data_IF_806703929026
#
_entry.id   IF_806703929026
#
_cell.length_a   1.000
_cell.length_b   1.000
_cell.length_c   1.000
_cell.angle_alpha   90.00
_cell.angle_beta   90.00
_cell.angle_gamma   90.00
#
_symmetry.space_group_name_H-M   'P 1'
#
loop_
_entity.id
_entity.type
_entity.pdbx_description
1 polymer ?
#
# COMPACT_ATOMS: atom_id res chain seq x y z
N UNK A 1 29.11 1.96 -3.26
CA UNK A 1 27.75 2.76 -2.29
C UNK A 1 28.36 3.97 -2.05
N UNK A 2 27.39 4.91 -2.20
CA UNK A 2 27.66 6.21 -1.23
C UNK A 2 27.76 5.80 0.20
N UNK A 3 28.03 7.23 0.44
CA UNK A 3 28.57 6.95 2.08
C UNK A 3 27.24 8.05 2.61
N UNK A 4 26.98 7.81 3.95
CA UNK A 4 25.83 8.55 4.62
C UNK A 4 26.72 9.63 5.27
N UNK A 5 25.77 10.68 4.94
CA UNK A 5 26.56 11.98 5.63
C UNK A 5 25.55 12.60 6.55
N UNK A 6 26.03 13.29 7.51
CA UNK A 6 25.20 14.44 8.24
C UNK A 6 23.94 15.14 7.69
N UNK A 7 23.23 15.87 8.37
CA UNK A 7 22.12 16.55 8.06
C UNK A 7 22.27 17.88 7.08
N UNK A 8 23.74 18.62 7.42
CA UNK A 8 24.58 19.80 6.66
C UNK A 8 25.05 19.13 5.42
N UNK A 9 24.97 17.82 5.04
CA UNK A 9 25.83 17.03 3.96
C UNK A 9 27.67 16.49 4.22
N UNK A 10 27.92 16.61 5.69
CA UNK A 10 29.31 16.47 5.68
C UNK A 10 29.49 15.04 5.96
N UNK A 11 31.10 14.91 5.70
CA UNK A 11 31.14 13.10 6.52
C UNK A 11 31.00 13.30 7.61
N UNK A 12 30.68 12.61 7.71
CA UNK A 12 30.62 11.91 9.57
C UNK A 12 31.85 11.58 10.08
N UNK A 13 32.60 12.04 11.06
CA UNK A 13 33.61 11.64 11.88
C UNK A 13 33.57 11.84 13.04
N UNK A 14 34.53 11.11 13.71
CA UNK A 14 34.74 10.87 15.33
C UNK A 14 35.47 12.48 15.54
N UNK A 15 36.26 12.67 15.25
CA UNK A 15 36.56 14.42 15.42
C UNK A 15 35.77 15.22 15.14
N UNK A 16 34.91 15.34 14.42
CA UNK A 16 33.73 16.25 13.99
C UNK A 16 32.82 16.38 15.23
N UNK A 17 32.44 15.20 15.87
CA UNK A 17 31.06 14.42 16.89
C UNK A 17 30.03 14.70 16.03
N UNK A 18 30.11 14.40 14.78
CA UNK A 18 28.98 14.31 14.02
C UNK A 18 28.29 13.50 13.56
N UNK A 19 28.97 11.61 14.34
CA UNK A 19 28.69 10.48 14.08
C UNK A 19 27.49 10.46 14.68
N UNK A 20 26.54 9.47 14.12
CA UNK A 20 24.84 9.08 14.56
C UNK A 20 25.03 7.49 14.76
N UNK A 21 24.60 7.20 15.90
CA UNK A 21 24.97 5.80 16.45
C UNK A 21 23.48 5.17 16.15
N UNK A 22 23.33 4.17 14.96
CA UNK A 22 22.25 3.55 14.45
C UNK A 22 21.58 2.54 15.24
N UNK A 23 22.15 2.06 16.68
CA UNK A 23 21.91 1.85 17.79
C UNK A 23 20.22 2.49 18.73
N UNK A 24 21.19 3.76 18.23
CA UNK A 24 20.58 4.90 19.57
C UNK A 24 19.06 5.30 18.18
N UNK A 25 19.33 5.89 16.88
CA UNK A 25 17.95 5.65 15.84
C UNK A 25 17.24 4.37 16.02
N UNK A 26 17.94 3.54 16.13
CA UNK A 26 16.71 1.45 16.30
C UNK A 26 15.89 1.96 17.59
N UNK A 27 16.89 2.30 18.46
CA UNK A 27 15.94 2.08 20.11
C UNK A 27 14.75 3.36 20.07
N UNK A 28 14.95 4.68 18.67
CA UNK A 28 14.14 5.80 18.97
C UNK A 28 13.02 5.33 17.94
N UNK A 29 12.98 4.70 16.73
CA UNK A 29 12.04 4.61 15.42
C UNK A 29 12.14 3.15 14.98
N UNK A 30 12.62 2.04 15.86
CA UNK A 30 12.63 0.86 15.29
C UNK A 30 14.16 0.86 14.33
N UNK A 31 14.14 -0.44 13.79
CA UNK A 31 14.88 -0.78 12.88
C UNK A 31 14.46 -0.99 11.29
N UNK A 32 13.71 -1.41 11.33
CA UNK A 32 12.61 -1.30 9.95
C UNK A 32 12.68 0.48 9.82
N UNK A 33 12.88 1.29 10.15
CA UNK A 33 12.59 3.16 10.18
C UNK A 33 13.91 3.42 9.39
N UNK A 34 14.80 2.68 10.40
CA UNK A 34 16.11 3.38 10.29
C UNK A 34 16.55 2.90 8.53
N UNK A 35 16.03 1.16 8.10
CA UNK A 35 16.39 0.73 6.62
C UNK A 35 15.73 1.07 5.77
N UNK A 36 14.64 1.63 5.77
CA UNK A 36 13.84 2.05 4.94
C UNK A 36 14.35 3.05 4.54
N UNK A 37 14.52 4.27 5.39
CA UNK A 37 14.94 5.92 5.18
C UNK A 37 16.24 6.14 5.01
N UNK A 38 16.84 5.26 4.68
CA UNK A 38 18.54 4.41 4.10
C UNK A 38 18.37 3.98 2.53
N UNK A 39 17.11 3.82 2.21
CA UNK A 39 17.23 2.58 0.86
C UNK A 39 16.20 3.18 -0.14
N UNK A 40 15.38 4.14 0.50
CA UNK A 40 14.09 5.40 -0.25
C UNK A 40 14.81 6.55 -0.66
N UNK A 41 14.36 7.26 -2.06
CA UNK A 41 15.42 8.42 -2.38
C UNK A 41 16.61 8.74 -2.61
N UNK A 42 17.50 7.38 -2.93
CA UNK A 42 18.70 7.46 -2.95
C UNK A 42 18.94 6.90 -4.28
N UNK A 43 19.27 7.43 -5.15
CA UNK A 43 20.38 6.81 -6.47
C UNK A 43 21.66 5.97 -6.05
N UNK A 44 21.34 4.38 -7.03
CA UNK A 44 22.67 4.23 -6.42
C UNK A 44 24.41 4.51 -7.27
N UNK A 45 25.13 4.32 -6.10
CA UNK A 45 26.09 5.12 -5.63
C UNK A 45 26.20 6.40 -5.09
N UNK A 46 25.12 7.43 -5.16
CA UNK A 46 25.18 8.59 -4.15
C UNK A 46 25.02 8.47 -3.03
N UNK A 47 25.93 9.20 -2.39
CA UNK A 47 25.94 9.50 -1.13
C UNK A 47 24.47 10.20 -0.43
N UNK A 48 24.11 9.83 0.45
CA UNK A 48 22.92 9.79 1.50
C UNK A 48 22.88 10.26 2.61
N UNK A 49 22.08 12.14 2.76
CA UNK A 49 22.33 12.88 3.72
C UNK A 49 20.83 11.58 4.86
N UNK A 50 21.40 11.62 6.32
CA UNK A 50 20.73 11.53 7.34
C UNK A 50 19.97 12.59 7.65
N UNK A 51 18.72 11.95 8.14
CA UNK A 51 18.25 13.37 8.48
C UNK A 51 16.77 12.86 9.68
N UNK A 52 16.71 12.60 10.41
CA UNK A 52 15.50 12.36 11.94
C UNK A 52 13.96 12.45 10.88
N UNK A 53 14.04 13.52 10.26
CA UNK A 53 12.66 14.01 9.36
C UNK A 53 12.42 12.53 8.55
N UNK A 54 13.35 12.03 8.11
CA UNK A 54 13.42 11.12 6.91
C UNK A 54 12.98 9.55 7.60
N UNK A 55 13.41 9.82 8.78
CA UNK A 55 13.29 8.46 9.71
C UNK A 55 12.04 8.25 9.72
N UNK A 56 11.72 9.29 10.64
CA UNK A 56 10.15 9.40 10.96
C UNK A 56 9.24 9.78 10.19
N UNK A 57 9.24 10.00 8.99
CA UNK A 57 8.83 9.53 7.39
C UNK A 57 8.22 7.73 7.44
N UNK A 58 9.66 7.39 7.10
CA UNK A 58 9.89 6.07 7.53
C UNK A 58 8.64 5.12 8.57
N UNK A 59 8.75 5.72 9.51
CA UNK A 59 8.37 5.42 10.82
C UNK A 59 6.47 5.44 10.66
N UNK A 60 6.10 6.72 9.60
CA UNK A 60 4.73 6.90 9.83
C UNK A 60 4.46 5.69 8.99
N UNK A 61 5.02 5.41 8.04
CA UNK A 61 4.68 4.40 6.87
C UNK A 61 4.67 3.07 7.58
N UNK A 62 5.35 2.84 8.53
CA UNK A 62 5.42 1.46 9.13
C UNK A 62 4.01 1.57 10.02
N UNK A 63 3.62 2.56 10.68
CA UNK A 63 2.44 2.73 11.29
C UNK A 63 1.65 2.52 10.93
N UNK A 64 1.50 3.12 9.45
CA UNK A 64 0.42 2.91 8.24
C UNK A 64 0.25 1.63 7.98
N UNK A 65 0.92 1.21 7.37
CA UNK A 65 0.62 -0.65 7.20
C UNK A 65 0.33 -1.01 7.93
N UNK A 66 1.04 -0.93 8.93
CA UNK A 66 0.65 -2.12 10.39
C UNK A 66 -0.59 -1.82 10.71
N UNK A 67 -1.32 -0.17 11.11
CA UNK A 67 -2.77 -0.01 10.96
C UNK A 67 -3.57 -0.75 9.77
N UNK A 68 -3.26 -0.15 8.89
CA UNK A 68 -3.97 -1.00 7.81
C UNK A 68 -4.13 -2.71 7.63
N UNK A 69 -2.85 -3.20 8.20
CA UNK A 69 -3.12 -4.81 8.25
C UNK A 69 -3.96 -5.66 9.44
N UNK A 70 -3.77 -4.17 10.71
CA UNK A 70 -4.39 -4.45 11.56
C UNK A 70 -5.96 -5.13 11.17
N UNK A 71 -6.38 -3.96 10.40
CA UNK A 71 -7.79 -3.64 9.73
C UNK A 71 -8.42 -4.84 9.18
N UNK A 72 -7.60 -5.02 8.37
CA UNK A 72 -7.58 -6.36 7.89
C UNK A 72 -7.86 -7.85 8.35
N UNK A 73 -6.53 -8.11 9.16
CA UNK A 73 -6.64 -9.22 10.11
C UNK A 73 -7.86 -9.45 11.02
N UNK A 74 -8.33 -7.85 11.35
CA UNK A 74 -9.48 -7.76 12.58
C UNK A 74 -11.32 -8.63 11.89
N UNK A 75 -10.92 -8.13 10.94
CA UNK A 75 -12.25 -8.38 9.28
C UNK A 75 -12.05 -9.52 9.22
N UNK A 76 -10.99 -10.35 8.90
CA UNK A 76 -10.65 -11.37 8.46
C UNK A 76 -10.70 -12.87 9.66
N UNK A 77 -10.82 -12.35 11.19
CA UNK A 77 -10.70 -13.14 12.22
C UNK A 77 -11.43 -14.25 12.56
N UNK A 78 -11.56 -15.94 12.52
CA UNK A 78 -12.74 -16.24 12.43
C UNK A 78 -12.72 -16.94 10.95
N UNK A 79 -13.07 -16.27 10.25
CA UNK A 79 -13.55 -16.58 8.83
C UNK A 79 -12.47 -17.30 7.93
N UNK A 80 -13.12 -18.26 7.17
CA UNK A 80 -12.42 -18.69 6.26
C UNK A 80 -12.34 -18.00 5.03
N UNK A 81 -11.42 -17.51 4.48
CA UNK A 81 -11.52 -16.78 2.99
C UNK A 81 -10.60 -17.56 1.87
N UNK A 82 -11.75 -17.54 0.81
CA UNK A 82 -11.67 -18.25 0.02
C UNK A 82 -10.74 -17.83 -0.55
N UNK A 83 -9.86 -18.36 -1.81
CA UNK A 83 -9.07 -17.96 -2.76
C UNK A 83 -9.38 -17.18 -3.86
N UNK A 84 -8.48 -15.80 -4.16
CA UNK A 84 -8.97 -15.26 -5.13
C UNK A 84 -9.69 -15.61 -6.51
N UNK A 85 -9.44 -17.24 -6.54
CA UNK A 85 -9.91 -17.53 -7.84
C UNK A 85 -11.33 -18.12 -7.84
N UNK A 86 -11.96 -17.87 -6.74
CA UNK A 86 -13.32 -18.66 -6.38
C UNK A 86 -14.06 -17.30 -5.83
N UNK A 87 -13.61 -16.04 -6.42
CA UNK A 87 -14.89 -14.81 -5.77
C UNK A 87 -15.08 -13.89 -6.91
N UNK A 88 -16.06 -13.36 -7.01
CA UNK A 88 -16.39 -13.06 -7.89
C UNK A 88 -15.75 -11.17 -7.72
N UNK A 89 -14.92 -10.86 -8.36
CA UNK A 89 -14.25 -9.40 -8.58
C UNK A 89 -15.42 -8.26 -9.04
N UNK A 90 -15.03 -7.35 -8.25
CA UNK A 90 -15.61 -5.98 -8.61
C UNK A 90 -14.95 -5.25 -9.54
N UNK A 91 -15.41 -3.98 -9.82
CA UNK A 91 -14.45 -3.12 -10.50
C UNK A 91 -12.95 -2.62 -9.61
N UNK A 92 -13.62 -2.34 -8.40
CA UNK A 92 -12.71 -2.04 -7.17
C UNK A 92 -11.09 -3.00 -6.87
N UNK A 93 -12.14 -3.74 -6.77
CA UNK A 93 -10.94 -5.34 -7.17
C UNK A 93 -9.67 -5.55 -8.48
N UNK A 94 -10.70 -5.62 -9.37
CA UNK A 94 -9.93 -5.29 -10.58
C UNK A 94 -9.06 -4.31 -10.80
N UNK A 95 -9.58 -2.86 -10.19
CA UNK A 95 -8.29 -1.78 -10.34
C UNK A 95 -7.28 -2.26 -8.99
N UNK A 96 -7.51 -2.54 -8.00
CA UNK A 96 -6.72 -2.85 -6.89
C UNK A 96 -5.49 -4.02 -7.45
N UNK A 97 -6.07 -4.89 -7.96
CA UNK A 97 -5.33 -6.32 -8.81
C UNK A 97 -4.30 -5.72 -9.74
N UNK A 98 -4.76 -5.26 -10.86
CA UNK A 98 -4.00 -4.30 -11.59
C UNK A 98 -2.92 -3.23 -11.50
N UNK A 99 -3.35 -2.68 -10.53
CA UNK A 99 -2.11 -1.87 -9.75
C UNK A 99 -1.28 -2.58 -9.08
N UNK A 100 -1.63 -3.66 -8.61
CA UNK A 100 -0.49 -4.14 -7.78
C UNK A 100 0.27 -5.22 -9.01
N UNK A 101 -0.30 -5.97 -9.85
CA UNK A 101 0.41 -6.29 -10.86
C UNK A 101 1.53 -5.45 -11.76
N UNK A 102 0.68 -3.91 -12.00
CA UNK A 102 1.91 -2.79 -12.14
C UNK A 102 3.38 -3.13 -11.30
N UNK A 103 2.79 -2.42 -9.87
CA UNK A 103 4.01 -2.51 -9.11
C UNK A 103 4.80 -4.04 -9.03
N UNK A 104 4.55 -5.10 -9.00
CA UNK A 104 5.01 -5.93 -8.87
C UNK A 104 6.34 -6.39 -9.95
N UNK A 105 5.41 -5.79 -11.34
CA UNK A 105 6.49 -5.61 -12.26
C UNK A 105 7.24 -4.46 -12.23
N UNK A 106 7.22 -3.66 -11.79
CA UNK A 106 8.02 -2.00 -11.88
C UNK A 106 9.01 -2.83 -10.43
N UNK A 107 8.31 -3.50 -9.27
CA UNK A 107 9.66 -3.48 -8.25
C UNK A 107 10.79 -4.26 -8.98
N UNK A 108 9.84 -5.49 -9.77
CA UNK A 108 10.96 -6.55 -9.93
C UNK A 108 11.98 -6.55 -11.04
N UNK A 109 11.88 -5.79 -11.65
CA UNK A 109 12.31 -4.78 -13.25
C UNK A 109 13.45 -3.77 -12.28
N UNK A 110 13.45 -3.25 -11.45
CA UNK A 110 14.10 -2.63 -10.90
C UNK A 110 14.82 -3.04 -9.55
N UNK A 111 14.53 -3.46 -8.90
CA UNK A 111 15.67 -4.86 -8.34
C UNK A 111 16.64 -5.49 -8.80
N UNK A 112 16.28 -6.24 -10.44
CA UNK A 112 16.90 -6.75 -11.25
C UNK A 112 18.13 -6.13 -11.88
N UNK A 113 17.68 -4.46 -12.00
CA UNK A 113 19.13 -3.33 -11.95
C UNK A 113 19.56 -2.59 -11.14
N UNK A 114 19.43 -3.12 -9.63
CA UNK A 114 20.00 -2.97 -8.61
C UNK A 114 19.42 -1.21 -7.78
N UNK A 115 18.06 -0.76 -8.88
CA UNK A 115 17.45 0.49 -8.28
C UNK A 115 17.10 0.28 -7.23
N UNK A 116 17.86 -0.26 -6.30
CA UNK A 116 16.59 -0.54 -4.87
C UNK A 116 15.96 0.82 -4.12
N UNK A 117 16.32 2.02 -4.39
CA UNK A 117 15.62 2.82 -3.82
C UNK A 117 14.21 3.50 -4.74
N UNK A 118 14.05 3.43 -5.68
CA UNK A 118 12.65 2.95 -6.78
C UNK A 118 12.61 2.05 -6.52
N UNK A 119 12.63 0.54 -6.53
CA UNK A 119 11.90 -0.30 -6.07
C UNK A 119 11.37 -0.02 -4.86
N UNK A 120 11.77 0.31 -3.36
CA UNK A 120 11.34 0.71 -2.61
C UNK A 120 10.32 1.55 -2.60
N UNK A 121 10.54 2.70 -3.09
CA UNK A 121 9.61 3.70 -3.69
C UNK A 121 8.08 3.33 -4.13
N UNK A 122 8.60 2.74 -5.27
CA UNK A 122 7.40 1.73 -5.87
C UNK A 122 6.31 1.02 -4.84
N UNK A 123 6.92 0.38 -3.99
CA UNK A 123 6.76 -0.38 -3.25
C UNK A 123 5.64 0.08 -2.10
N UNK A 124 6.30 1.01 -1.42
CA UNK A 124 5.62 1.90 -0.51
C UNK A 124 4.53 2.85 -1.02
N UNK A 125 4.71 4.06 -2.16
CA UNK A 125 3.69 3.80 -2.70
C UNK A 125 2.42 3.40 -3.32
N UNK A 126 2.54 2.23 -3.55
CA UNK A 126 1.60 1.12 -3.91
C UNK A 126 0.75 1.02 -2.65
N UNK A 127 1.39 0.64 -1.44
CA UNK A 127 0.61 0.34 -0.51
C UNK A 127 -0.06 1.90 0.23
N UNK A 128 0.77 3.07 -0.10
CA UNK A 128 0.33 3.95 0.72
C UNK A 128 -1.00 4.57 -0.09
N UNK A 129 -0.71 4.83 -1.11
CA UNK A 129 -1.45 5.60 -2.49
C UNK A 129 -2.82 4.77 -2.73
N UNK A 130 -2.21 3.51 -3.20
CA UNK A 130 -3.81 2.11 -3.64
C UNK A 130 -4.38 1.70 -2.86
N UNK A 131 -3.22 0.87 -2.13
CA UNK A 131 -4.16 0.36 -0.79
C UNK A 131 -4.81 1.17 0.47
N UNK A 132 -4.06 1.67 1.21
CA UNK A 132 -4.23 2.30 2.33
C UNK A 132 -5.43 3.49 1.74
N UNK A 133 -5.09 4.22 1.36
CA UNK A 133 -6.20 5.25 0.75
C UNK A 133 -7.18 4.96 -0.20
N UNK A 134 -7.16 3.90 -0.87
CA UNK A 134 -8.00 3.56 -1.73
C UNK A 134 -8.92 2.17 -1.11
N UNK A 135 -8.10 1.28 -1.41
CA UNK A 135 -8.92 0.36 -1.31
C UNK A 135 -9.33 -0.46 -0.23
N UNK A 136 -8.86 -0.25 1.09
CA UNK A 136 -9.97 0.07 2.03
C UNK A 136 -10.97 0.09 2.30
N UNK A 137 -11.12 2.07 1.90
CA UNK A 137 -11.99 2.74 1.80
C UNK A 137 -12.99 2.21 0.65
N UNK A 138 -12.40 1.65 -0.08
CA UNK A 138 -13.68 0.97 -1.11
C UNK A 138 -14.00 -0.53 -0.32
N UNK A 139 -13.81 -1.06 0.13
CA UNK A 139 -13.94 -2.57 0.78
C UNK A 139 -15.01 -2.20 1.67
N UNK A 140 -14.89 -0.98 2.48
CA UNK A 140 -15.99 -0.96 3.78
C UNK A 140 -17.31 -1.15 3.63
N UNK A 141 -18.12 -0.64 2.11
CA UNK A 141 -19.44 -1.28 2.42
C UNK A 141 -19.67 -2.27 2.49
N UNK A 142 -18.81 -3.42 1.75
CA UNK A 142 -18.81 -4.76 1.74
C UNK A 142 -18.32 -5.50 3.00
N UNK A 143 -17.67 -4.67 3.58
CA UNK A 143 -17.51 -5.71 4.83
C UNK A 143 -18.16 -5.43 6.19
N UNK A 144 -19.04 -4.32 6.13
CA UNK A 144 -19.86 -3.81 6.98
C UNK A 144 -21.73 -4.30 6.71
N UNK A 145 -21.67 -4.87 5.59
CA UNK A 145 -23.07 -4.56 5.11
C UNK A 145 -22.85 -5.86 5.32
N UNK A 146 -24.74 -6.59 5.15
CA UNK A 146 -25.09 -8.08 5.12
C UNK A 146 -25.20 -8.95 4.66
N UNK A 147 -23.83 -8.92 3.55
CA UNK A 147 -24.39 -9.46 2.51
C UNK A 147 -22.88 -10.18 2.41
N UNK A 148 -22.47 -11.75 3.12
CA UNK A 148 -21.48 -12.36 3.80
C UNK A 148 -20.55 -12.40 2.02
N UNK A 149 -21.35 -13.10 1.14
CA UNK A 149 -20.51 -13.55 0.20
C UNK A 149 -19.51 -12.19 -0.75
N UNK A 150 -20.37 -10.89 -0.44
CA UNK A 150 -19.21 -9.56 -1.00
C UNK A 150 -18.53 -9.44 0.16
N UNK A 151 -18.84 -9.81 1.79
CA UNK A 151 -17.87 -9.55 2.77
C UNK A 151 -16.44 -10.45 2.11
N UNK A 152 -16.61 -11.84 2.24
CA UNK A 152 -15.90 -12.48 1.85
C UNK A 152 -15.06 -12.41 0.73
N UNK A 153 -15.81 -11.47 -0.44
CA UNK A 153 -15.03 -11.56 -1.87
C UNK A 153 -14.34 -10.53 -1.45
N UNK A 154 -14.45 -8.88 -0.69
CA UNK A 154 -13.42 -8.01 -0.38
C UNK A 154 -12.23 -8.56 0.57
N UNK A 155 -12.85 -9.49 1.81
CA UNK A 155 -11.44 -10.24 2.15
C UNK A 155 -10.26 -11.00 1.56
N UNK A 156 -10.96 -11.67 0.28
CA UNK A 156 -10.07 -12.37 -0.34
C UNK A 156 -9.62 -11.68 -0.61
N UNK A 157 -9.96 -10.36 -1.45
CA UNK A 157 -8.88 -9.52 -2.04
C UNK A 157 -7.66 -8.73 -1.04
N UNK A 158 -8.38 -8.29 -0.46
CA UNK A 158 -7.20 -7.48 0.85
C UNK A 158 -6.15 -8.35 1.33
N UNK A 159 -6.78 -9.59 2.04
CA UNK A 159 -5.66 -10.57 2.09
C UNK A 159 -4.55 -10.82 0.61
N UNK A 160 -5.31 -10.90 -0.42
CA UNK A 160 -4.52 -11.37 -1.58
C UNK A 160 -3.43 -10.26 -1.23
N UNK A 161 -3.89 -8.97 -1.46
CA UNK A 161 -3.07 -7.57 -1.95
C UNK A 161 -1.97 -7.43 -1.01
N UNK A 162 -2.98 -7.69 0.34
CA UNK A 162 -1.66 -7.32 1.23
C UNK A 162 -0.52 -8.33 1.96
N UNK A 163 -0.62 -9.98 1.36
CA UNK A 163 0.09 -10.35 1.37
C UNK A 163 1.31 -10.33 0.53
N UNK A 164 1.13 -9.90 -1.22
CA UNK A 164 1.87 -10.17 -2.09
C UNK A 164 2.84 -8.60 -1.49
N UNK A 165 2.30 -7.34 -1.56
CA UNK A 165 2.60 -6.20 -0.92
C UNK A 165 3.71 -6.43 0.47
N UNK A 166 3.00 -7.30 1.21
CA UNK A 166 4.48 -7.60 2.04
C UNK A 166 5.66 -7.80 1.58
N UNK A 167 5.79 -9.12 0.66
CA UNK A 167 6.56 -10.00 -0.30
C UNK A 167 7.54 -9.18 -0.40
N UNK A 168 6.41 -7.78 -1.24
CA UNK A 168 7.23 -6.61 -2.11
C UNK A 168 8.39 -5.90 -1.00
N UNK A 169 7.87 -5.82 -0.04
CA UNK A 169 8.65 -4.56 1.39
C UNK A 169 9.24 -5.30 2.18
N UNK A 170 9.36 -7.01 2.02
CA UNK A 170 10.09 -7.50 2.93
C UNK A 170 11.85 -7.64 2.73
N UNK A 171 11.99 -7.09 1.93
CA UNK A 171 13.26 -6.92 1.43
C UNK A 171 13.73 -5.43 2.32
N UNK A 172 13.08 -4.91 2.16
CA UNK A 172 13.32 -3.21 2.58
C UNK A 172 13.13 -3.01 4.08
N UNK A 173 12.15 -3.70 4.98
CA UNK A 173 11.63 -3.53 6.43
C UNK A 173 11.08 -5.06 6.48
N UNK A 174 11.93 -6.16 7.08
CA UNK A 174 12.02 -7.29 7.27
C UNK A 174 11.33 -7.76 8.50
N UNK A 175 11.10 -7.08 9.52
CA UNK A 175 10.78 -7.22 10.78
C UNK A 175 9.21 -6.93 10.70
N UNK A 176 8.55 -5.72 10.54
CA UNK A 176 7.28 -5.56 10.37
C UNK A 176 6.32 -6.24 9.85
N UNK A 177 6.84 -6.42 8.22
CA UNK A 177 6.28 -7.65 6.95
C UNK A 177 6.35 -8.99 7.63
N UNK A 178 7.58 -9.54 8.29
CA UNK A 178 7.15 -10.89 9.01
C UNK A 178 6.15 -11.24 9.91
N UNK A 179 6.39 -10.36 10.87
CA UNK A 179 4.91 -10.21 11.63
C UNK A 179 3.17 -10.21 11.77
N UNK A 180 3.28 -9.36 10.46
CA UNK A 180 2.03 -8.82 9.94
C UNK A 180 1.85 -10.57 9.00
N UNK A 181 2.90 -11.00 8.29
CA UNK A 181 2.55 -12.24 7.47
C UNK A 181 2.50 -13.65 7.76
N UNK A 182 2.85 -13.74 9.48
CA UNK A 182 2.85 -14.92 10.13
C UNK A 182 1.07 -14.51 10.69
N UNK A 183 0.52 -13.97 11.32
CA UNK A 183 -0.27 -13.56 11.35
C UNK A 183 -1.52 -13.26 9.96
N UNK A 184 -1.10 -13.21 8.90
CA UNK A 184 -2.39 -13.06 8.02
C UNK A 184 -3.15 -14.54 7.86
N UNK A 185 -4.18 -14.59 7.46
CA UNK A 185 -5.17 -16.01 7.45
C UNK A 185 -4.54 -16.81 6.60
N UNK A 186 -4.96 -18.25 6.28
CA UNK A 186 -4.97 -18.89 5.25
C UNK A 186 -5.57 -18.94 4.45
N UNK A 187 -5.72 -18.72 2.97
CA UNK A 187 -6.77 -19.11 2.05
C UNK A 187 -7.41 -20.84 2.40
N UNK A 188 -8.75 -20.74 1.77
CA UNK A 188 -9.11 -22.17 2.07
C UNK A 188 -8.14 -23.06 1.13
N UNK A 189 -8.30 -24.62 1.32
CA UNK A 189 -7.49 -25.36 0.93
C UNK A 189 -5.96 -24.74 0.78
N UNK A 190 -5.39 -23.75 1.09
CA UNK A 190 -4.16 -23.37 1.30
C UNK A 190 -3.18 -23.80 2.43
N UNK A 191 -2.03 -24.26 2.25
CA UNK A 191 -0.87 -24.94 3.28
C UNK A 191 -0.46 -23.80 4.21
N UNK A 192 -0.52 -24.17 5.82
CA UNK A 192 0.20 -22.95 6.69
C UNK A 192 1.36 -22.45 6.45
N UNK A 193 1.18 -20.90 6.30
CA UNK A 193 2.12 -19.80 6.31
C UNK A 193 3.51 -20.74 7.21
N UNK A 194 4.65 -20.49 6.34
CA UNK A 194 5.80 -20.68 6.89
C UNK A 194 6.50 -19.29 7.29
N UNK A 195 7.64 -19.09 7.21
CA UNK A 195 7.71 -17.84 7.32
C UNK A 195 8.39 -16.99 5.72
N UNK A 196 7.40 -15.66 5.65
CA UNK A 196 7.94 -14.94 4.74
C UNK A 196 9.17 -14.67 3.63
N UNK A 197 10.39 -14.98 5.03
CA UNK A 197 11.81 -14.93 4.20
C UNK A 197 11.93 -16.22 3.56
N UNK A 198 11.07 -17.14 2.88
CA UNK A 198 11.65 -18.35 2.01
C UNK A 198 10.32 -18.34 1.57
N UNK A 199 9.02 -17.20 1.45
CA UNK A 199 8.28 -17.77 0.51
C UNK A 199 8.15 -17.09 -0.89
N UNK A 200 7.88 -17.72 -1.96
CA UNK A 200 7.86 -16.81 -3.04
C UNK A 200 7.88 -15.22 -3.55
N UNK A 201 8.49 -14.80 -3.88
CA UNK A 201 8.80 -13.68 -4.57
C UNK A 201 7.36 -13.59 -5.61
N UNK A 202 6.41 -12.48 -5.39
CA UNK A 202 5.31 -12.07 -6.32
C UNK A 202 5.96 -11.90 -7.67
N UNK A 203 5.18 -12.93 -8.58
CA UNK A 203 5.76 -13.01 -9.79
C UNK A 203 4.38 -12.12 -11.03
N UNK A 204 4.53 -11.13 -11.72
CA UNK A 204 3.83 -10.75 -12.59
C UNK A 204 2.85 -11.68 -13.34
N UNK A 205 1.75 -11.45 -13.16
CA UNK A 205 0.74 -12.48 -13.75
C UNK A 205 -0.18 -11.50 -15.00
N UNK A 206 -0.04 -11.87 -15.84
CA UNK A 206 -0.96 -11.00 -17.12
C UNK A 206 -2.34 -10.94 -16.85
N UNK A 207 -2.82 -12.13 -16.69
CA UNK A 207 -4.06 -12.33 -16.79
C UNK A 207 -4.90 -12.25 -15.14
N UNK A 208 -3.93 -11.55 -14.34
CA UNK A 208 -4.56 -10.50 -13.65
C UNK A 208 -4.70 -9.07 -13.97
N UNK A 209 -4.08 -8.80 -14.97
CA UNK A 209 -3.59 -7.39 -14.93
C UNK A 209 -5.16 -6.54 -15.69
N UNK A 210 -5.64 -6.61 -15.01
CA UNK A 210 -7.45 -6.00 -15.77
C UNK A 210 -7.53 -4.07 -15.91
N UNK A 211 -6.36 -3.75 -17.20
CA UNK A 211 -5.91 -2.56 -17.61
C UNK A 211 -7.02 -1.50 -18.15
N UNK A 212 -7.94 -2.20 -18.91
CA UNK A 212 -9.23 -1.42 -19.14
C UNK A 212 -10.02 -1.28 -18.38
N UNK A 213 -10.28 -2.07 -17.47
CA UNK A 213 -11.17 -2.46 -16.17
C UNK A 213 -10.88 -1.10 -15.07
N UNK A 214 -9.24 -1.23 -14.85
CA UNK A 214 -8.58 -0.36 -13.96
C UNK A 214 -8.76 1.44 -14.14
N UNK A 215 -8.51 1.50 -15.73
CA UNK A 215 -8.58 2.54 -16.22
C UNK A 215 -9.79 3.06 -16.37
N UNK A 216 -10.77 2.11 -16.28
CA UNK A 216 -12.26 2.91 -16.05
C UNK A 216 -12.86 3.31 -15.06
N UNK A 217 -12.33 2.58 -13.82
CA UNK A 217 -12.31 2.76 -12.26
C UNK A 217 -11.92 4.05 -12.02
N UNK A 218 -10.62 4.46 -12.39
CA UNK A 218 -9.56 5.55 -12.40
C UNK A 218 -10.69 6.96 -12.35
N UNK A 219 -11.71 6.85 -13.67
CA UNK A 219 -12.12 7.70 -14.21
C UNK A 219 -13.40 8.18 -12.67
N UNK A 220 -13.69 6.96 -11.98
CA UNK A 220 -14.81 7.40 -11.13
C UNK A 220 -13.74 7.62 -9.76
N UNK A 221 -12.88 7.68 -9.38
CA UNK A 221 -11.56 8.50 -8.83
C UNK A 221 -11.61 9.37 -8.67
N UNK A 222 -11.15 10.25 -9.90
CA UNK A 222 -11.06 11.15 -10.41
C UNK A 222 -12.41 12.20 -10.20
N UNK A 223 -13.67 11.75 -10.53
CA UNK A 223 -14.29 12.28 -9.78
C UNK A 223 -14.86 12.49 -8.26
N UNK A 224 -14.29 11.43 -7.77
CA UNK A 224 -14.03 11.76 -6.28
C UNK A 224 -13.49 12.78 -5.47
N UNK A 225 -12.13 12.66 -6.58
CA UNK A 225 -10.88 13.74 -6.02
C UNK A 225 -11.70 15.11 -6.24
N UNK A 226 -12.35 15.43 -7.83
CA UNK A 226 -12.78 16.58 -7.80
C UNK A 226 -13.75 17.14 -7.35
N UNK A 227 -14.82 15.99 -6.64
CA UNK A 227 -15.98 17.28 -5.82
C UNK A 227 -15.68 17.04 -4.15
N UNK A 228 -14.05 16.04 -3.84
CA UNK A 228 -13.51 16.68 -2.63
C UNK A 228 -12.81 18.16 -2.85
N UNK A 229 -12.27 17.81 -3.93
CA UNK A 229 -11.36 19.84 -3.92
C UNK A 229 -12.21 20.98 -3.92
N UNK A 230 -13.38 20.56 -4.72
CA UNK A 230 -14.37 21.66 -4.32
C UNK A 230 -14.85 22.21 -3.24
N UNK A 231 -15.18 21.17 -2.73
CA UNK A 231 -15.76 21.12 -1.49
C UNK A 231 -14.55 21.57 -0.35
N UNK A 232 -13.14 21.17 -0.90
CA UNK A 232 -12.44 22.07 0.11
C UNK A 232 -12.05 23.43 -0.35
N UNK A 233 -12.14 24.14 -1.73
CA UNK A 233 -12.37 25.31 -2.45
C UNK A 233 -13.32 26.24 -2.22
N UNK A 234 -14.67 25.44 -1.51
CA UNK A 234 -15.81 25.97 -0.59
C UNK A 234 -15.54 25.98 0.44
N UNK A 235 -14.58 26.21 1.00
CA UNK A 235 -14.27 25.49 2.48
C UNK A 235 -15.40 24.97 3.34
N UNK A 236 -16.02 23.78 2.66
CA UNK A 236 -17.22 23.10 3.13
C UNK A 236 -16.86 21.86 3.97
N UNK A 237 -17.15 21.80 5.14
CA UNK A 237 -16.59 20.84 6.14
C UNK A 237 -16.86 18.82 5.60
N UNK A 238 -16.16 18.49 5.33
CA UNK A 238 -16.41 16.96 4.65
C UNK A 238 -17.78 16.25 4.95
N UNK A 239 -18.22 16.63 6.61
CA UNK A 239 -19.00 15.98 6.63
C UNK A 239 -20.60 16.38 6.45
N UNK A 240 -20.24 17.60 5.54
CA UNK A 240 -21.62 18.65 5.50
C UNK A 240 -21.83 17.83 3.65
N UNK A 241 -23.07 17.47 4.24
CA UNK A 241 -23.79 16.40 2.32
C UNK A 241 -23.79 17.71 1.38
N UNK A 242 -23.56 17.92 0.33
CA UNK A 242 -24.01 18.40 -0.75
C UNK A 242 -24.68 17.57 -2.10
N UNK A 243 -25.08 18.75 -2.64
CA UNK A 243 -25.65 18.36 -3.67
C UNK A 243 -25.03 18.53 -5.22
N UNK A 244 -24.49 17.53 -6.23
CA UNK A 244 -23.78 17.18 -7.06
C UNK A 244 -24.45 16.73 -7.86
N UNK A 245 -23.79 17.95 -9.36
CA UNK A 245 -24.60 17.69 -10.47
C UNK A 245 -22.99 17.32 -11.62
N UNK A 246 -23.57 15.88 -12.23
CA UNK A 246 -22.46 15.46 -12.87
C UNK A 246 -22.98 15.47 -14.23
N UNK A 247 -21.81 15.86 -14.67
CA UNK A 247 -21.96 16.05 -16.53
C UNK A 247 -21.06 15.11 -17.21
N UNK A 248 -21.36 13.67 -17.82
CA UNK A 248 -20.35 13.10 -18.16
C UNK A 248 -21.09 12.05 -19.40
N UNK A 249 -20.05 11.63 -20.10
CA UNK A 249 -20.72 10.65 -21.55
C UNK A 249 -20.98 9.24 -20.73
N UNK A 250 -20.14 8.86 -20.00
CA UNK A 250 -20.27 7.58 -19.55
C UNK A 250 -21.21 7.51 -18.10
N UNK A 251 -22.37 8.19 -18.52
CA UNK A 251 -23.39 7.63 -17.08
C UNK A 251 -23.79 6.24 -16.58
N UNK A 252 -23.38 5.43 -17.66
CA UNK A 252 -23.82 4.20 -16.98
C UNK A 252 -22.50 3.57 -15.82
N UNK A 253 -21.55 3.93 -16.85
CA UNK A 253 -20.53 4.09 -15.25
C UNK A 253 -20.95 4.57 -13.67
N UNK A 254 -20.71 5.73 -14.19
CA UNK A 254 -20.89 6.72 -12.79
C UNK A 254 -22.34 6.05 -11.94
N UNK A 255 -23.37 6.03 -12.23
CA UNK A 255 -24.77 5.01 -11.91
C UNK A 255 -24.37 3.25 -11.48
N UNK A 256 -23.34 2.98 -11.82
CA UNK A 256 -22.74 1.45 -11.63
C UNK A 256 -22.12 1.88 -10.21
N UNK A 257 -21.28 2.86 -9.69
CA UNK A 257 -20.89 3.20 -8.80
C UNK A 257 -21.18 4.50 -7.85
N UNK A 258 -22.46 4.66 -8.19
CA UNK A 258 -22.91 6.41 -7.60
C UNK A 258 -22.74 6.04 -5.63
N UNK A 259 -23.03 4.94 -4.85
CA UNK A 259 -22.49 4.45 -4.01
C UNK A 259 -21.18 4.36 -3.71
N UNK A 260 -20.11 4.41 -4.04
CA UNK A 260 -18.97 4.96 -4.24
C UNK A 260 -18.32 6.25 -4.05
N UNK A 261 -18.76 7.16 -4.87
CA UNK A 261 -18.85 8.57 -5.27
C UNK A 261 -19.79 9.02 -4.07
N UNK A 262 -20.82 8.63 -3.55
CA UNK A 262 -21.64 9.36 -2.48
C UNK A 262 -21.49 8.79 -1.14
N UNK A 263 -20.31 8.16 -1.10
CA UNK A 263 -19.62 7.29 0.18
C UNK A 263 -17.97 8.24 0.00
N UNK A 264 -17.91 8.27 -0.99
CA UNK A 264 -16.07 8.88 -0.63
C UNK A 264 -15.89 10.31 -1.59
N UNK A 265 -16.77 10.73 -1.54
CA UNK A 265 -16.95 12.41 -2.19
C UNK A 265 -17.57 13.38 -1.06
#
# INVERSE_FOLDING_TARGET
HGIVRDEQGRKMSKSLGNGIDPLEVIDKYGADSLRLSLMTGVAPGNDTRYSDTKVEAARNFINKLWNASRFVLMNAEGKKIPAIENVKLTPADKWIISRLQTCIREVTANLTKYELGVAGDLATSFVWDNFCDWYIELTKPALYGEDENKKLGALSVLCFVLENALKLLHPFIPFVTEEIYSNLPVFEGGEKRGSIMVADFPRYNSRMSYKKEARTFEGVMDVIKAVRNMKTAAECPPSRKVEVYLSTESKRLMKLNEDCILRLA
#
